data_IF_842350200603
#
_entry.id   IF_842350200603
#
_cell.length_a   1.000
_cell.length_b   1.000
_cell.length_c   1.000
_cell.angle_alpha   90.00
_cell.angle_beta   90.00
_cell.angle_gamma   90.00
#
_symmetry.space_group_name_H-M   'P 1'
#
loop_
_entity.id
_entity.type
_entity.pdbx_description
1 polymer ?
#
# COMPACT_ATOMS: atom_id res chain seq x y z
N UNK A 1 -0.11 -7.99 5.76
CA UNK A 1 -1.46 -7.23 5.04
C UNK A 1 -2.95 -6.67 5.61
N UNK A 2 -2.61 -5.87 4.38
CA UNK A 2 -4.42 -4.80 4.92
C UNK A 2 -5.23 -4.98 3.88
N UNK A 3 -6.59 -4.94 4.01
CA UNK A 3 -7.57 -5.50 3.36
C UNK A 3 -8.22 -3.99 3.02
N UNK A 4 -8.68 -3.31 2.08
CA UNK A 4 -9.32 -2.17 1.84
C UNK A 4 -10.50 -2.22 0.84
N UNK A 5 -11.68 -1.81 0.75
CA UNK A 5 -12.68 -1.53 -0.19
C UNK A 5 -13.11 0.21 -0.60
N UNK A 6 -12.29 0.75 -0.03
CA UNK A 6 -12.12 2.16 -0.42
C UNK A 6 -10.38 2.60 -0.90
N UNK A 7 -9.88 2.91 -1.76
CA UNK A 7 -8.13 3.08 -1.82
C UNK A 7 -8.18 4.51 -0.58
N UNK A 8 -7.35 4.47 0.10
CA UNK A 8 -6.77 5.19 1.08
C UNK A 8 -5.22 5.92 0.31
N UNK A 9 -5.09 6.60 -0.08
CA UNK A 9 -4.12 7.36 -0.35
C UNK A 9 -3.37 7.60 0.87
N UNK A 10 -3.32 7.29 2.25
CA UNK A 10 -2.49 7.58 3.73
C UNK A 10 -1.98 6.08 3.90
N UNK A 11 -2.36 5.38 3.15
CA UNK A 11 -1.75 3.99 3.48
C UNK A 11 -0.37 4.18 3.84
N UNK A 12 0.48 4.69 2.89
CA UNK A 12 1.67 4.87 3.22
C UNK A 12 2.06 5.41 4.72
N UNK A 13 1.69 6.30 5.28
CA UNK A 13 1.84 7.03 6.12
C UNK A 13 1.43 6.35 7.95
N UNK A 14 0.24 5.24 7.41
CA UNK A 14 -0.68 3.98 8.32
C UNK A 14 0.79 3.26 8.52
N UNK A 15 1.38 2.56 7.02
CA UNK A 15 2.34 1.88 7.06
C UNK A 15 3.49 1.83 8.10
N UNK A 16 3.81 3.30 7.82
CA UNK A 16 4.89 3.85 8.80
C UNK A 16 4.73 3.68 10.49
N UNK A 17 3.48 3.98 10.79
CA UNK A 17 3.14 3.95 11.99
C UNK A 17 3.18 2.44 12.56
N UNK A 18 2.74 1.56 12.08
CA UNK A 18 2.38 0.22 12.09
C UNK A 18 3.87 -0.88 11.91
N UNK A 19 4.77 -0.17 11.43
CA UNK A 19 6.09 -0.70 10.97
C UNK A 19 7.15 -0.56 12.35
N UNK A 20 7.35 0.83 12.87
CA UNK A 20 7.09 1.44 14.13
C UNK A 20 7.16 0.82 15.04
N UNK A 21 5.82 0.60 15.55
CA UNK A 21 5.54 -0.60 16.56
C UNK A 21 5.41 -1.59 16.54
N UNK A 22 5.71 -2.12 15.43
CA UNK A 22 5.98 -3.58 15.44
C UNK A 22 7.59 -3.58 15.54
N UNK A 23 8.53 -2.94 14.98
CA UNK A 23 9.63 -3.18 15.45
C UNK A 23 10.07 -2.67 16.72
N UNK A 24 9.56 -1.47 17.44
CA UNK A 24 10.10 -1.61 18.93
C UNK A 24 9.29 -2.40 19.86
N UNK A 25 7.96 -3.44 19.29
CA UNK A 25 8.04 -4.56 19.98
C UNK A 25 9.03 -5.62 19.79
N UNK A 26 9.56 -5.89 18.70
CA UNK A 26 10.41 -6.83 18.14
C UNK A 26 11.66 -6.67 18.84
N UNK A 27 11.74 -5.26 18.85
CA UNK A 27 13.72 -5.01 19.70
C UNK A 27 13.52 -5.39 21.13
N UNK A 28 12.40 -4.79 21.98
CA UNK A 28 11.77 -5.24 23.11
C UNK A 28 11.91 -6.63 23.21
N UNK A 29 11.05 -7.40 22.80
CA UNK A 29 10.86 -8.78 22.86
C UNK A 29 12.28 -9.96 22.87
N UNK A 30 12.94 -9.35 21.89
CA UNK A 30 14.27 -9.75 21.47
C UNK A 30 15.69 -9.38 22.42
N UNK A 31 15.18 -8.69 23.44
CA UNK A 31 16.28 -7.64 24.18
C UNK A 31 17.14 -6.93 23.61
N UNK A 32 17.29 -6.16 22.14
CA UNK A 32 17.82 -5.95 21.28
C UNK A 32 18.38 -4.71 21.62
N UNK A 33 19.78 -4.58 21.43
CA UNK A 33 20.57 -2.95 21.98
C UNK A 33 20.39 -2.12 20.97
N UNK A 34 19.48 -1.21 20.32
CA UNK A 34 19.87 -0.01 19.73
C UNK A 34 20.71 0.92 19.31
N UNK A 35 21.68 0.86 20.83
CA UNK A 35 22.73 2.04 20.90
C UNK A 35 23.72 1.19 20.85
N UNK A 36 23.91 -0.21 20.90
CA UNK A 36 25.25 -0.70 20.78
C UNK A 36 25.90 -0.15 19.26
N UNK A 37 27.00 -0.58 18.94
CA UNK A 37 27.93 -0.95 18.18
C UNK A 37 27.89 -1.46 16.64
N UNK A 38 26.94 -2.73 17.23
CA UNK A 38 26.61 -4.20 16.39
C UNK A 38 25.53 -3.36 15.37
N UNK A 39 25.14 -4.01 14.54
CA UNK A 39 24.31 -3.61 13.19
C UNK A 39 23.07 -4.41 13.99
N UNK A 40 22.44 -3.84 13.94
CA UNK A 40 20.99 -5.20 14.27
C UNK A 40 19.99 -5.82 12.75
N UNK A 41 19.93 -6.79 12.86
CA UNK A 41 19.38 -7.26 11.83
C UNK A 41 17.53 -7.44 12.01
N UNK A 42 16.52 -6.73 11.15
CA UNK A 42 15.51 -6.38 11.52
C UNK A 42 14.70 -7.51 10.58
N UNK A 43 13.37 -8.22 10.18
CA UNK A 43 12.55 -8.40 9.70
C UNK A 43 12.19 -7.55 8.90
N UNK A 44 12.48 -8.62 7.36
CA UNK A 44 12.18 -7.71 6.33
C UNK A 44 10.89 -7.10 6.03
N UNK A 45 10.29 -5.65 5.89
CA UNK A 45 9.05 -5.25 5.71
C UNK A 45 8.14 -5.09 4.40
N UNK A 46 7.53 -5.60 4.63
CA UNK A 46 6.58 -5.88 3.02
C UNK A 46 5.06 -5.41 3.89
N UNK A 47 4.41 -4.11 3.19
CA UNK A 47 3.00 -3.54 3.12
C UNK A 47 2.48 -3.76 2.23
N UNK A 48 1.98 -4.88 2.24
CA UNK A 48 0.73 -5.75 0.86
C UNK A 48 -0.64 -4.88 1.17
N UNK A 49 -1.34 -4.24 0.39
CA UNK A 49 -3.01 -4.25 0.51
C UNK A 49 -4.05 -4.50 -0.14
N UNK A 50 -4.96 -5.61 -0.18
CA UNK A 50 -5.60 -6.28 -0.76
C UNK A 50 -6.47 -4.36 -0.97
N UNK A 51 -6.97 -5.10 -2.31
CA UNK A 51 -8.28 -3.80 -2.63
C UNK A 51 -9.14 -4.70 -3.57
N UNK A 52 -10.59 -4.80 -2.66
CA UNK A 52 -11.95 -5.32 -3.67
C UNK A 52 -12.66 -4.47 -3.58
N UNK A 53 -12.39 -2.69 -3.42
CA UNK A 53 -13.29 -2.00 -3.99
C UNK A 53 -14.19 -1.76 -5.14
N UNK A 54 -15.34 -1.23 -4.99
CA UNK A 54 -16.21 -1.32 -6.27
C UNK A 54 -15.84 0.05 -7.47
N UNK A 55 -14.95 0.52 -6.97
CA UNK A 55 -14.41 1.60 -8.08
C UNK A 55 -13.27 1.06 -8.14
N UNK A 56 -12.97 1.23 -9.62
CA UNK A 56 -12.17 0.87 -10.39
C UNK A 56 -10.49 1.49 -9.62
N UNK A 57 -9.56 0.70 -9.93
CA UNK A 57 -8.14 1.46 -9.41
C UNK A 57 -7.68 2.44 -11.06
N UNK A 58 -6.73 3.29 -11.30
CA UNK A 58 -6.50 4.27 -11.89
C UNK A 58 -6.20 3.09 -12.93
N UNK A 59 -6.94 3.24 -14.66
CA UNK A 59 -6.36 2.76 -15.40
C UNK A 59 -6.87 1.15 -15.45
N UNK A 60 -7.92 0.68 -14.20
CA UNK A 60 -8.35 -0.71 -14.26
C UNK A 60 -7.26 -1.69 -13.84
N UNK A 61 -6.06 -0.85 -13.34
CA UNK A 61 -4.81 -1.87 -13.06
C UNK A 61 -4.88 -3.13 -12.19
N UNK A 62 -4.19 -3.81 -12.36
CA UNK A 62 -3.52 -5.06 -10.88
C UNK A 62 -3.60 -4.94 -10.12
N UNK A 63 -2.66 -3.59 -10.51
CA UNK A 63 -1.32 -3.64 -9.33
C UNK A 63 -0.85 -1.55 -8.91
N UNK A 64 -0.84 -1.65 -8.02
CA UNK A 64 -0.23 -0.12 -7.81
C UNK A 64 0.69 0.18 -6.48
N UNK A 65 1.39 1.10 -6.61
CA UNK A 65 2.18 1.43 -5.04
C UNK A 65 1.55 2.87 -4.88
N UNK A 66 2.07 2.99 -3.79
CA UNK A 66 1.86 4.34 -2.86
C UNK A 66 2.74 4.63 -2.11
N UNK A 67 3.30 5.67 -2.08
CA UNK A 67 4.42 6.19 -1.87
C UNK A 67 4.05 7.15 -0.30
N UNK A 68 4.83 7.67 0.91
CA UNK A 68 4.99 8.14 1.40
C UNK A 68 5.50 9.38 1.05
N UNK A 69 6.43 9.79 0.02
CA UNK A 69 7.48 11.08 -0.02
C UNK A 69 6.03 11.46 -1.02
N UNK A 70 4.71 11.02 -1.33
CA UNK A 70 3.95 11.69 -2.13
C UNK A 70 2.76 12.29 -1.07
N UNK A 71 3.41 12.47 0.18
CA UNK A 71 2.61 13.43 0.99
C UNK A 71 3.24 14.16 1.58
N UNK A 72 4.41 14.59 1.50
CA UNK A 72 5.22 15.96 1.69
C UNK A 72 4.93 16.72 1.06
N UNK A 73 5.29 17.72 1.81
CA UNK A 73 4.68 18.89 0.96
C UNK A 73 5.27 20.14 -0.04
N UNK A 74 7.03 19.53 0.22
CA UNK A 74 7.99 20.01 -0.90
C UNK A 74 8.10 19.07 -2.01
N UNK A 75 7.40 18.40 -2.33
CA UNK A 75 7.28 17.38 -3.62
C UNK A 75 6.06 17.98 -4.42
N UNK A 76 5.05 18.65 -3.80
CA UNK A 76 3.83 19.08 -4.36
C UNK A 76 4.34 20.44 -4.64
N UNK A 77 5.44 20.98 -4.22
CA UNK A 77 5.27 22.66 -4.80
C UNK A 77 6.33 22.39 -6.07
N UNK A 78 7.06 21.51 -6.62
CA UNK A 78 7.92 21.19 -7.91
C UNK A 78 7.27 19.90 -8.88
N UNK A 79 6.87 20.46 -9.99
CA UNK A 79 6.19 19.52 -10.81
C UNK A 79 7.32 18.87 -11.87
N UNK A 80 7.40 17.53 -11.05
CA UNK A 80 8.61 16.75 -11.92
C UNK A 80 8.46 16.95 -13.38
N UNK A 81 8.75 16.94 -14.15
CA UNK A 81 8.52 16.80 -15.46
C UNK A 81 9.54 15.84 -15.62
N UNK A 82 9.03 14.55 -15.95
CA UNK A 82 9.86 12.99 -16.22
C UNK A 82 10.65 13.43 -17.53
N UNK A 83 12.11 14.23 -17.58
CA UNK A 83 12.82 14.45 -18.55
C UNK A 83 14.02 13.03 -17.97
N UNK A 84 13.80 12.29 -18.91
CA UNK A 84 14.90 11.13 -19.32
C UNK A 84 16.32 11.32 -19.60
N UNK A 85 16.65 12.50 -18.89
CA UNK A 85 18.52 12.66 -18.74
C UNK A 85 19.14 12.69 -17.91
N UNK A 86 19.25 11.71 -17.31
CA UNK A 86 20.15 11.95 -16.10
C UNK A 86 22.14 12.29 -16.43
N UNK A 87 22.68 13.28 -17.15
CA UNK A 87 23.61 13.46 -17.57
C UNK A 87 25.06 13.56 -15.49
N UNK A 88 25.51 12.97 -15.10
CA UNK A 88 26.44 12.75 -14.54
C UNK A 88 27.72 14.08 -14.92
N UNK A 89 27.51 15.57 -14.20
CA UNK A 89 28.74 16.56 -14.03
C UNK A 89 28.26 17.27 -12.93
N UNK A 90 28.43 17.24 -11.53
CA UNK A 90 28.52 18.18 -10.83
C UNK A 90 29.36 18.10 -9.55
N UNK A 91 30.43 18.78 -10.36
CA UNK A 91 31.36 19.28 -8.94
C UNK A 91 31.06 19.85 -7.99
N UNK A 92 31.74 19.70 -6.77
CA UNK A 92 31.29 20.49 -5.72
C UNK A 92 32.21 21.37 -5.38
N UNK A 93 31.79 23.06 -5.25
CA UNK A 93 31.94 24.00 -5.43
C UNK A 93 32.21 24.87 -3.66
N UNK A 94 32.58 24.58 -3.27
CA UNK A 94 32.76 25.26 -1.76
C UNK A 94 33.33 26.85 -1.88
N UNK A 95 32.03 27.53 -2.23
CA UNK A 95 32.40 29.00 -1.30
C UNK A 95 30.64 29.77 -0.73
N UNK A 96 30.13 29.78 0.24
CA UNK A 96 29.59 30.72 0.60
C UNK A 96 29.37 31.18 2.00
N UNK A 97 29.98 32.22 2.27
CA UNK A 97 30.36 33.08 3.46
C UNK A 97 28.76 33.49 4.32
N UNK A 98 28.45 32.55 5.25
CA UNK A 98 27.57 32.98 6.32
C UNK A 98 26.97 34.05 6.67
N UNK A 99 25.88 34.80 6.40
CA UNK A 99 25.21 36.06 7.00
C UNK A 99 24.19 35.42 7.80
N UNK A 100 23.97 35.96 8.87
CA UNK A 100 23.06 35.15 10.15
C UNK A 100 22.17 36.62 9.85
N UNK A 101 20.83 35.59 9.61
CA UNK A 101 19.47 36.60 10.04
C UNK A 101 18.22 35.79 9.86
N UNK A 102 17.46 35.18 10.48
CA UNK A 102 15.93 34.76 10.26
C UNK A 102 15.49 32.93 10.08
N UNK A 103 14.67 32.43 10.79
CA UNK A 103 14.19 31.30 10.60
C UNK A 103 13.45 31.09 9.47
N UNK A 104 14.19 31.24 7.76
CA UNK A 104 13.58 31.16 7.11
C UNK A 104 13.80 29.65 6.34
N UNK A 105 12.79 28.67 5.56
CA UNK A 105 12.90 27.68 5.66
C UNK A 105 13.67 27.72 4.28
N UNK A 106 14.69 26.87 4.90
CA UNK A 106 16.12 25.97 3.37
C UNK A 106 14.83 25.71 2.44
N UNK A 107 15.28 25.98 1.33
CA UNK A 107 14.59 25.09 0.24
C UNK A 107 15.55 24.29 0.29
N UNK A 108 14.91 22.84 0.27
CA UNK A 108 15.38 21.87 0.10
C UNK A 108 15.80 21.55 -1.70
N UNK A 109 17.49 21.16 -1.32
CA UNK A 109 17.91 21.10 -3.06
C UNK A 109 16.87 20.73 -3.60
N UNK A 110 16.75 21.21 -5.19
CA UNK A 110 16.44 20.41 -6.21
C UNK A 110 17.17 19.18 -6.39
N UNK A 111 15.94 17.87 -6.33
CA UNK A 111 16.45 16.79 -6.46
C UNK A 111 16.91 16.10 -5.37
N UNK A 112 16.93 16.00 -4.14
CA UNK A 112 17.17 15.82 -2.87
C UNK A 112 15.70 14.52 -2.54
N UNK A 113 16.41 13.10 -2.63
CA UNK A 113 14.95 12.74 -2.32
C UNK A 113 14.91 12.53 -0.63
N UNK A 114 13.57 12.07 -0.36
CA UNK A 114 13.33 12.42 1.11
C UNK A 114 14.10 11.17 2.00
N UNK A 115 14.40 10.98 3.03
CA UNK A 115 15.60 10.41 3.84
C UNK A 115 14.50 9.51 4.44
N UNK A 116 13.03 9.33 4.82
CA UNK A 116 11.91 8.67 5.02
C UNK A 116 11.15 8.09 3.73
N UNK A 117 10.82 6.83 3.33
CA UNK A 117 10.48 6.45 2.53
C UNK A 117 9.45 5.11 2.98
N UNK A 118 8.39 5.22 2.58
CA UNK A 118 7.32 3.81 2.93
C UNK A 118 6.26 3.62 1.86
N UNK A 119 6.65 2.28 1.29
CA UNK A 119 5.53 2.24 -0.27
C UNK A 119 4.44 1.16 0.50
N UNK A 120 3.61 1.29 0.18
CA UNK A 120 2.12 0.14 0.08
C UNK A 120 2.30 0.20 -1.16
N UNK A 121 2.05 -1.31 -1.37
CA UNK A 121 1.60 -2.61 -2.49
C UNK A 121 0.48 -2.51 -2.65
N UNK A 122 -0.45 -2.08 -3.37
CA UNK A 122 -2.01 -2.64 -3.48
C UNK A 122 -2.21 -3.29 -4.77
N UNK A 123 -2.82 -4.76 -4.31
CA UNK A 123 -2.95 -5.38 -5.64
C UNK A 123 -5.11 -5.71 -5.84
N UNK A 124 -4.87 -5.53 -6.41
CA UNK A 124 -6.81 -5.72 -7.32
C UNK A 124 -6.68 -6.71 -7.44
N UNK A 125 -8.02 -7.36 -5.86
CA UNK A 125 -8.44 -8.42 -6.12
C UNK A 125 -10.02 -8.79 -6.47
N UNK A 126 -10.34 -7.68 -7.06
CA UNK A 126 -11.64 -8.05 -7.92
C UNK A 126 -11.30 -9.52 -8.61
N UNK A 127 -12.45 -9.74 -8.85
CA UNK A 127 -12.72 -11.19 -9.32
C UNK A 127 -12.57 -10.70 -11.36
N UNK A 128 -11.45 -11.43 -11.92
CA UNK A 128 -10.85 -11.23 -12.98
C UNK A 128 -9.57 -10.65 -13.07
N UNK A 129 -9.24 -10.32 -12.40
CA UNK A 129 -7.82 -9.29 -11.79
C UNK A 129 -6.68 -10.35 -11.04
N UNK A 130 -5.57 -9.90 -11.25
CA UNK A 130 -4.14 -10.43 -10.60
C UNK A 130 -4.44 -12.50 -10.70
N UNK A 131 -5.00 -12.71 -11.73
CA UNK A 131 -5.35 -14.45 -12.37
C UNK A 131 -4.24 -15.16 -11.52
N UNK A 132 -2.08 -14.39 -12.31
CA UNK A 132 -1.34 -15.25 -11.63
C UNK A 132 -1.32 -15.25 -9.53
N UNK A 133 -1.67 -14.22 -9.06
CA UNK A 133 -1.94 -14.67 -7.90
C UNK A 133 -2.62 -15.44 -7.27
N UNK A 134 -4.14 -15.37 -8.08
CA UNK A 134 -5.38 -16.03 -7.85
C UNK A 134 -5.02 -18.04 -7.98
N UNK A 135 -4.27 -18.39 -8.80
CA UNK A 135 -4.06 -19.33 -9.09
C UNK A 135 -3.36 -19.88 -7.86
N UNK A 136 -2.15 -18.71 -7.43
CA UNK A 136 -1.46 -19.35 -5.92
C UNK A 136 -2.07 -19.22 -5.03
N UNK A 137 -2.95 -18.32 -4.68
CA UNK A 137 -3.97 -18.59 -3.42
C UNK A 137 -5.49 -18.90 -3.81
N UNK A 138 -6.08 -20.40 -3.70
CA UNK A 138 -7.32 -20.82 -3.86
C UNK A 138 -7.86 -19.69 -2.85
N UNK A 139 -7.92 -19.88 -2.03
CA UNK A 139 -8.60 -19.32 -0.78
C UNK A 139 -9.06 -17.91 -1.35
N UNK A 140 -7.89 -17.31 -2.10
CA UNK A 140 -8.50 -15.64 -1.91
C UNK A 140 -8.97 -15.33 -3.69
N UNK A 141 -8.77 -16.45 -4.24
CA UNK A 141 -9.85 -16.64 -5.34
C UNK A 141 -11.49 -17.24 -5.49
N UNK A 142 -11.40 -17.80 -4.37
CA UNK A 142 -12.64 -18.09 -3.76
C UNK A 142 -13.58 -17.24 -3.29
N UNK A 143 -12.87 -16.22 -2.51
CA UNK A 143 -13.38 -14.73 -1.70
C UNK A 143 -13.71 -13.72 -2.80
N UNK A 144 -12.82 -14.16 -3.74
CA UNK A 144 -12.73 -12.86 -5.06
C UNK A 144 -14.43 -13.31 -5.93
N UNK A 145 -13.95 -14.17 -6.12
CA UNK A 145 -15.56 -14.86 -6.73
C UNK A 145 -17.43 -14.45 -5.81
N UNK A 146 -16.95 -14.80 -4.27
CA UNK A 146 -17.84 -14.18 -3.34
C UNK A 146 -18.31 -12.99 -3.54
N UNK A 147 -16.99 -12.19 -4.01
CA UNK A 147 -17.17 -10.36 -3.57
C UNK A 147 -17.76 -10.10 -4.79
N UNK A 148 -17.00 -10.35 -5.87
CA UNK A 148 -17.94 -10.73 -7.53
C UNK A 148 -19.42 -10.81 -7.60
N UNK A 149 -19.51 -12.10 -7.04
CA UNK A 149 -21.13 -12.33 -7.01
C UNK A 149 -22.43 -11.35 -6.70
N UNK A 150 -21.76 -10.85 -5.09
CA UNK A 150 -22.26 -9.98 -4.44
C UNK A 150 -22.15 -9.06 -5.24
N UNK A 151 -21.52 -8.40 -5.87
CA UNK A 151 -21.43 -6.67 -5.94
C UNK A 151 -21.81 -6.78 -7.62
N UNK A 152 -22.00 -8.09 -8.00
CA UNK A 152 -22.89 -8.41 -9.35
C UNK A 152 -24.47 -8.06 -9.26
N UNK A 153 -25.01 -8.97 -8.09
CA UNK A 153 -26.67 -8.58 -7.77
C UNK A 153 -26.82 -7.14 -7.09
N UNK A 154 -25.79 -6.59 -5.91
CA UNK A 154 -26.26 -5.64 -5.44
C UNK A 154 -26.24 -4.51 -7.28
N UNK A 155 -25.23 -4.37 -8.27
CA UNK A 155 -25.53 -3.42 -9.51
C UNK A 155 -26.96 -3.66 -9.35
N UNK A 156 -27.81 -4.82 -9.99
CA UNK A 156 -28.65 -5.06 -10.57
C UNK A 156 -30.12 -4.79 -9.76
N UNK A 157 -29.62 -3.66 -7.94
CA UNK A 157 -30.85 -3.42 -7.60
C UNK A 157 -31.32 -4.09 -6.76
N UNK A 158 -30.61 -5.16 -6.04
CA UNK A 158 -30.59 -6.46 -4.92
C UNK A 158 -30.28 -5.61 -3.83
N UNK A 159 -30.71 -5.59 -2.70
CA UNK A 159 -30.69 -5.23 -1.23
C UNK A 159 -29.17 -5.98 -1.30
N UNK A 160 -28.28 -4.94 -0.18
CA UNK A 160 -27.12 -6.14 0.10
C UNK A 160 -27.07 -7.08 0.79
N UNK A 161 -28.19 -7.05 1.49
CA UNK A 161 -28.37 -8.59 2.50
C UNK A 161 -28.71 -9.35 1.75
N UNK A 162 -29.48 -9.24 0.75
CA UNK A 162 -30.01 -10.15 -0.13
C UNK A 162 -29.35 -10.93 -0.94
N UNK A 163 -28.49 -9.71 -1.66
CA UNK A 163 -27.89 -10.31 -2.66
C UNK A 163 -26.38 -11.07 -1.74
N UNK A 164 -26.12 -10.78 -0.53
CA UNK A 164 -25.07 -11.73 0.22
C UNK A 164 -25.17 -12.71 0.56
N UNK A 165 -26.74 -12.68 0.68
CA UNK A 165 -27.32 -14.42 1.23
C UNK A 165 -27.52 -15.66 0.12
N UNK A 166 -27.95 -14.71 -1.39
CA UNK A 166 -28.20 -15.57 -2.65
C UNK A 166 -26.45 -15.63 -2.89
N UNK A 167 -25.54 -14.97 -2.78
CA UNK A 167 -24.54 -15.20 -3.72
C UNK A 167 -23.50 -16.51 -2.48
N UNK A 168 -24.25 -16.38 -1.33
CA UNK A 168 -23.43 -16.75 -0.35
C UNK A 168 -24.02 -18.44 -0.42
N UNK A 169 -25.28 -18.46 -0.86
CA UNK A 169 -26.17 -19.86 -1.01
C UNK A 169 -25.57 -20.87 -2.45
N UNK A 170 -25.26 -19.45 -3.31
CA UNK A 170 -24.65 -20.25 -4.46
C UNK A 170 -23.02 -20.50 -4.70
N UNK A 171 -22.22 -19.87 -3.65
CA UNK A 171 -21.07 -20.30 -3.20
C UNK A 171 -20.90 -21.92 -2.75
N UNK A 172 -21.84 -21.71 -2.06
CA UNK A 172 -21.86 -23.25 -0.91
C UNK A 172 -22.11 -24.41 -2.34
N UNK A 173 -23.27 -23.71 -3.16
CA UNK A 173 -23.63 -25.10 -4.07
C UNK A 173 -22.14 -25.21 -5.12
N UNK A 174 -21.59 -24.50 -4.90
CA UNK A 174 -20.98 -24.66 -6.19
C UNK A 174 -19.63 -25.09 -5.23
N UNK A 175 -19.55 -25.28 -4.20
CA UNK A 175 -18.29 -25.29 -3.39
C UNK A 175 -17.16 -24.55 -3.28
N UNK A 176 -17.38 -23.91 -3.41
CA UNK A 176 -16.64 -22.03 -3.34
C UNK A 176 -16.54 -21.67 -1.70
N UNK A 177 -15.28 -21.39 -1.06
CA UNK A 177 -15.31 -21.33 0.18
C UNK A 177 -16.70 -22.23 1.65
N UNK A 178 -17.02 -23.45 1.03
CA UNK A 178 -17.70 -24.10 1.22
C UNK A 178 -18.10 -24.25 2.81
N UNK A 179 -16.32 -24.57 3.35
CA UNK A 179 -16.05 -25.33 3.93
C UNK A 179 -16.49 -23.66 5.87
N UNK A 180 -15.76 -22.91 4.88
CA UNK A 180 -16.02 -21.56 5.50
C UNK A 180 -17.67 -21.35 5.93
N UNK A 181 -18.49 -21.12 4.78
CA UNK A 181 -19.59 -20.31 4.61
C UNK A 181 -20.78 -21.48 5.44
N UNK A 182 -20.51 -22.75 5.70
CA UNK A 182 -21.30 -23.37 6.09
C UNK A 182 -21.06 -23.48 7.98
N UNK A 183 -19.96 -23.03 8.50
CA UNK A 183 -19.46 -23.05 9.68
C UNK A 183 -19.92 -21.30 10.58
N UNK A 184 -20.10 -20.62 9.17
CA UNK A 184 -20.39 -19.16 9.78
C UNK A 184 -21.74 -18.52 9.32
#
# INVERSE_FOLDING_TARGET
YEHQSTLNPNMPIRGLIYFGKQYESYIKQNNLNIYGKKLLLLPFPQFVIFYNGVEPLEDDKDYMELHLSDAFEYTRQTPVKNDATFNQQNTFSADATVSDSGAQNMPCAVGTRPCLECTARVYNINYGHNQELMARCRTLEEYSILIGRISSKVRTGIPLEQAADAAVQECIRDGILQDFLIKH
#
